data_IF_269745377002
#
_entry.id   IF_269745377002
#
_cell.length_a   1.000
_cell.length_b   1.000
_cell.length_c   1.000
_cell.angle_alpha   90.00
_cell.angle_beta   90.00
_cell.angle_gamma   90.00
#
_symmetry.space_group_name_H-M   'P 1'
#
loop_
_entity.id
_entity.type
_entity.pdbx_description
1 polymer ?
#
# COMPACT_ATOMS: atom_id res chain seq x y z
N UNK A 1 -15.56 -2.95 -11.57
CA UNK A 1 -14.59 -3.37 -12.46
C UNK A 1 -13.71 -3.62 -12.36
N UNK A 2 -12.90 -5.06 -12.83
CA UNK A 2 -11.42 -4.79 -12.31
C UNK A 2 -10.70 -4.13 -13.12
N UNK A 3 -9.92 -3.63 -13.25
CA UNK A 3 -8.57 -2.47 -13.53
C UNK A 3 -7.79 -3.40 -14.09
N UNK A 4 -7.53 -3.13 -15.40
CA UNK A 4 -5.87 -3.49 -16.20
C UNK A 4 -5.00 -2.85 -15.39
N UNK A 5 -4.19 -2.81 -14.86
CA UNK A 5 -3.15 -2.29 -14.10
C UNK A 5 -2.10 -3.13 -14.27
N UNK A 6 -0.81 -2.52 -13.72
CA UNK A 6 0.78 -3.39 -13.32
C UNK A 6 1.54 -2.22 -13.50
N UNK A 7 2.36 -2.54 -12.26
CA UNK A 7 3.42 -1.47 -11.36
C UNK A 7 4.64 -2.91 -11.21
N UNK A 8 5.52 -2.21 -11.54
CA UNK A 8 7.00 -2.72 -10.27
C UNK A 8 7.25 -2.73 -8.56
N UNK A 9 7.24 -3.85 -7.83
CA UNK A 9 7.63 -3.36 -6.39
C UNK A 9 8.80 -3.66 -6.23
N UNK A 10 9.67 -3.13 -5.40
CA UNK A 10 11.26 -3.47 -5.29
C UNK A 10 11.14 -3.00 -3.86
N UNK A 11 11.11 -3.90 -2.74
CA UNK A 11 11.15 -3.91 -1.39
C UNK A 11 12.73 -3.85 -0.73
N UNK A 12 13.34 -2.82 -0.33
CA UNK A 12 14.33 -2.84 0.48
C UNK A 12 14.38 -3.21 1.94
N UNK A 13 14.65 -3.44 2.56
CA UNK A 13 14.98 -3.66 3.85
C UNK A 13 16.42 -3.27 5.09
N UNK A 14 16.17 -2.28 5.68
CA UNK A 14 17.02 -1.12 6.20
C UNK A 14 17.03 -1.52 7.71
N UNK A 15 17.43 -2.06 8.32
CA UNK A 15 17.85 -1.95 9.88
C UNK A 15 16.42 -2.43 10.13
N UNK A 16 15.17 -2.37 10.99
CA UNK A 16 13.57 -2.17 11.18
C UNK A 16 13.06 -1.23 10.12
N UNK A 17 13.21 -0.90 8.95
CA UNK A 17 12.52 0.13 7.63
C UNK A 17 12.81 -0.47 6.65
N UNK A 18 11.29 -0.79 6.04
CA UNK A 18 11.21 -1.65 4.97
C UNK A 18 10.40 -0.25 3.68
N UNK A 19 11.38 0.04 2.61
CA UNK A 19 11.48 0.58 1.86
C UNK A 19 10.70 -0.03 0.89
N UNK A 20 9.70 0.61 -0.13
CA UNK A 20 8.89 0.53 -1.39
C UNK A 20 9.10 1.27 -2.12
N UNK A 21 9.56 0.47 -3.23
CA UNK A 21 10.22 1.30 -4.39
C UNK A 21 9.38 0.94 -5.96
N UNK A 22 8.23 2.13 -6.05
CA UNK A 22 7.08 1.85 -6.76
C UNK A 22 7.12 2.23 -8.60
N UNK A 23 6.86 1.67 -9.57
CA UNK A 23 6.94 1.92 -10.57
C UNK A 23 5.90 1.33 -11.38
N UNK A 24 5.10 2.54 -11.91
CA UNK A 24 3.52 1.99 -12.50
C UNK A 24 4.23 1.56 -13.67
N UNK A 25 3.53 1.10 -14.39
CA UNK A 25 4.02 0.43 -15.79
C UNK A 25 2.72 0.48 -16.74
N UNK A 26 1.74 0.46 -15.96
CA UNK A 26 0.03 0.17 -17.45
C UNK A 26 -1.27 0.40 -15.93
N UNK A 27 -1.94 1.44 -17.08
CA UNK A 27 -2.77 1.46 -16.46
C UNK A 27 -2.86 2.54 -15.73
N UNK A 28 -4.69 3.49 -15.02
CA UNK A 28 -4.59 4.29 -13.90
C UNK A 28 -4.25 3.72 -12.99
N UNK A 29 -3.31 4.28 -11.89
CA UNK A 29 -3.11 3.68 -10.38
C UNK A 29 -2.94 5.20 -9.60
N UNK A 30 -3.52 4.97 -8.54
CA UNK A 30 -2.57 5.84 -7.54
C UNK A 30 -1.80 6.25 -7.60
N UNK A 31 -0.44 5.74 -7.88
CA UNK A 31 0.82 5.81 -8.17
C UNK A 31 0.92 6.45 -9.12
N UNK A 32 0.15 6.55 -10.46
CA UNK A 32 0.68 7.57 -11.54
C UNK A 32 -0.19 8.58 -11.31
N UNK A 33 -1.02 8.81 -11.15
CA UNK A 33 -1.83 10.21 -10.48
C UNK A 33 -0.85 10.56 -9.56
N UNK A 34 -0.37 9.79 -8.35
CA UNK A 34 0.29 10.85 -7.53
C UNK A 34 1.62 11.42 -8.49
N UNK A 35 2.29 10.74 -9.50
CA UNK A 35 3.84 11.05 -9.78
C UNK A 35 3.33 12.59 -10.98
N UNK A 36 2.48 12.32 -11.77
CA UNK A 36 1.50 13.16 -12.53
C UNK A 36 1.20 14.29 -11.80
N UNK A 37 0.88 14.88 -10.69
CA UNK A 37 0.49 15.60 -9.79
C UNK A 37 1.61 16.07 -8.97
N UNK A 38 2.71 15.51 -8.50
CA UNK A 38 3.61 15.66 -7.57
C UNK A 38 5.16 15.62 -8.52
N UNK A 39 5.44 14.70 -9.36
CA UNK A 39 6.43 14.32 -9.28
C UNK A 39 7.01 12.83 -8.83
N UNK A 40 7.86 12.54 -9.41
CA UNK A 40 9.00 11.58 -8.09
C UNK A 40 9.10 11.96 -6.56
N UNK A 41 8.80 11.34 -5.79
CA UNK A 41 8.34 11.68 -4.42
C UNK A 41 7.81 10.01 -3.56
N UNK A 42 7.64 10.71 -2.02
CA UNK A 42 7.34 10.24 -1.41
C UNK A 42 5.84 9.87 -1.24
N UNK A 43 4.93 8.29 -1.32
CA UNK A 43 3.96 8.40 -1.60
C UNK A 43 3.01 7.92 -0.75
N UNK A 44 3.14 6.57 0.80
CA UNK A 44 2.63 6.38 1.49
C UNK A 44 3.70 5.89 2.89
N UNK A 45 2.94 5.97 4.05
CA UNK A 45 3.79 5.33 5.17
C UNK A 45 2.38 3.89 5.53
N UNK A 46 3.35 2.81 5.46
CA UNK A 46 2.32 1.63 5.99
C UNK A 46 1.98 1.52 7.63
N UNK A 47 0.94 1.26 8.30
CA UNK A 47 0.90 0.97 9.23
C UNK A 47 -0.16 -0.71 9.15
N UNK A 48 0.27 -1.43 9.96
CA UNK A 48 -0.43 -2.85 10.34
C UNK A 48 -1.43 -2.73 11.34
N UNK A 49 -2.23 -3.11 11.31
CA UNK A 49 -3.18 -3.26 12.26
C UNK A 49 -3.86 -4.79 12.44
N UNK A 50 -4.57 -5.19 13.87
CA UNK A 50 -5.61 -6.18 14.18
C UNK A 50 -6.49 -6.42 13.18
N UNK A 51 -6.57 -7.72 12.23
CA UNK A 51 -8.22 -7.86 11.60
C UNK A 51 -9.32 -7.94 12.11
N UNK A 52 -9.25 -7.55 13.74
CA UNK A 52 -10.59 -7.51 14.83
C UNK A 52 -10.55 -6.05 15.07
N UNK A 53 -10.16 -5.33 14.37
CA UNK A 53 -9.80 -3.28 14.70
C UNK A 53 -10.30 -3.06 13.15
N UNK A 54 -9.85 -3.72 11.99
CA UNK A 54 -10.00 -2.84 11.29
C UNK A 54 -11.26 -2.35 10.34
N UNK A 55 -12.63 -2.68 10.91
CA UNK A 55 -14.01 -1.83 10.68
C UNK A 55 -13.74 -1.07 11.64
N UNK A 56 -13.51 -1.27 12.90
CA UNK A 56 -13.60 0.19 13.82
C UNK A 56 -12.76 1.86 13.33
N UNK A 57 -11.50 0.95 12.88
CA UNK A 57 -10.31 1.84 12.07
C UNK A 57 -11.17 2.76 11.46
N UNK A 58 -11.79 1.38 10.03
CA UNK A 58 -12.04 2.23 8.96
C UNK A 58 -13.88 3.32 9.42
N UNK A 59 -14.11 2.58 10.20
CA UNK A 59 -15.33 3.91 10.70
C UNK A 59 -14.85 5.12 11.41
N UNK A 60 -13.60 5.11 12.23
CA UNK A 60 -13.19 6.23 12.68
C UNK A 60 -12.20 6.93 11.73
N UNK A 61 -11.90 6.85 10.66
CA UNK A 61 -11.28 7.29 9.32
C UNK A 61 -12.71 8.38 8.71
N UNK A 62 -13.59 7.41 8.63
CA UNK A 62 -15.26 7.88 7.87
C UNK A 62 -15.80 8.61 8.81
N UNK A 63 -15.83 8.96 9.83
CA UNK A 63 -16.15 9.78 11.11
C UNK A 63 -15.30 11.08 11.09
N UNK A 64 -14.09 10.78 10.52
CA UNK A 64 -13.15 12.44 10.96
C UNK A 64 -12.92 12.89 9.24
N UNK A 65 -13.63 12.38 8.43
CA UNK A 65 -13.90 12.82 6.84
C UNK A 65 -12.59 12.55 5.85
N UNK A 66 -11.69 11.33 6.33
CA UNK A 66 -11.00 11.09 5.08
C UNK A 66 -11.41 10.13 4.52
N UNK A 67 -11.53 9.95 3.87
CA UNK A 67 -11.44 9.11 2.17
C UNK A 67 -11.05 7.99 2.21
N UNK A 68 -11.15 6.64 2.19
CA UNK A 68 -10.47 5.73 1.47
C UNK A 68 -10.36 5.95 -0.22
N UNK A 69 -8.72 6.21 -0.78
CA UNK A 69 -8.69 6.34 -1.86
C UNK A 69 -8.89 4.97 -2.72
N UNK A 70 -8.05 4.08 -1.76
CA UNK A 70 -8.10 2.62 -2.98
C UNK A 70 -7.74 1.65 -1.93
N UNK A 71 -8.43 0.42 -2.38
CA UNK A 71 -8.09 -0.97 -1.19
C UNK A 71 -8.05 -2.19 -2.14
N UNK A 72 -7.51 -3.32 -1.62
CA UNK A 72 -7.16 -4.35 -2.18
C UNK A 72 -7.05 -5.20 -1.18
N UNK A 73 -6.99 -6.93 -1.95
CA UNK A 73 -6.62 -7.50 -0.80
C UNK A 73 -5.31 -8.74 -1.24
N UNK A 74 -4.47 -9.21 -1.00
CA UNK A 74 -3.84 -10.24 -1.31
C UNK A 74 -3.56 -11.56 -0.61
N UNK A 75 -4.42 -12.20 -1.16
CA UNK A 75 -4.54 -14.02 -0.32
C UNK A 75 -5.77 -13.26 1.35
N UNK A 76 -5.33 -13.39 2.41
CA UNK A 76 -6.29 -13.55 3.34
C UNK A 76 -5.68 -11.76 4.37
N UNK A 77 -5.01 -10.95 3.35
CA UNK A 77 -3.95 -9.87 4.14
C UNK A 77 -5.20 -8.53 2.80
N UNK A 78 -5.86 -7.84 3.90
CA UNK A 78 -6.71 -6.72 3.25
C UNK A 78 -5.79 -5.23 3.91
N UNK A 79 -6.06 -4.48 2.11
CA UNK A 79 -5.21 -3.11 2.61
C UNK A 79 -5.88 -2.57 1.87
N UNK A 80 -5.55 -0.58 2.16
CA UNK A 80 -6.21 0.54 1.59
C UNK A 80 -5.50 1.52 1.75
N UNK A 81 -5.64 2.83 0.73
CA UNK A 81 -4.68 3.62 0.96
C UNK A 81 -5.73 4.73 1.40
N UNK A 82 -5.13 5.45 2.98
CA UNK A 82 -6.46 6.56 3.02
C UNK A 82 -5.83 7.95 2.68
N UNK A 83 -7.05 8.93 2.06
CA UNK A 83 -6.32 10.12 1.60
C UNK A 83 -6.00 10.82 2.84
N UNK A 84 -5.05 11.14 3.08
CA UNK A 84 -4.27 11.95 4.61
C UNK A 84 -3.23 13.08 4.02
N UNK A 85 -3.14 13.09 2.45
CA UNK A 85 -2.58 13.44 1.84
C UNK A 85 -2.54 15.08 2.40
N UNK A 86 -3.69 16.12 2.74
CA UNK A 86 -4.16 17.23 3.29
C UNK A 86 -3.21 16.92 4.64
N UNK A 87 -3.48 16.60 5.32
CA UNK A 87 -3.36 16.24 6.69
C UNK A 87 -1.89 16.24 7.51
N UNK A 88 -1.24 15.10 6.16
CA UNK A 88 -0.16 14.40 6.52
C UNK A 88 0.93 14.71 5.77
N UNK A 89 0.70 14.97 4.74
CA UNK A 89 1.49 14.97 2.91
C UNK A 89 1.62 13.89 2.61
N UNK A 90 1.30 12.91 2.81
CA UNK A 90 1.25 11.09 1.89
C UNK A 90 -0.28 10.40 2.70
N UNK A 91 0.09 9.96 1.48
CA UNK A 91 -1.24 8.23 2.40
C UNK A 91 -0.77 7.53 3.02
N UNK A 92 -2.01 7.40 3.85
CA UNK A 92 -1.61 6.67 4.67
C UNK A 92 -2.15 5.05 4.46
N UNK A 93 -1.13 4.33 4.19
CA UNK A 93 -1.51 2.82 3.97
C UNK A 93 -2.05 2.07 5.18
N UNK A 94 -2.85 1.36 5.12
CA UNK A 94 -3.53 0.86 6.39
C UNK A 94 -3.11 -1.16 5.36
N UNK A 95 -2.84 -1.71 6.25
CA UNK A 95 -2.99 -3.21 6.24
C UNK A 95 -3.45 -4.26 7.02
N UNK A 96 -4.41 -5.05 7.18
CA UNK A 96 -4.14 -6.45 8.40
C UNK A 96 -3.10 -7.02 8.59
N UNK A 97 -2.95 -7.81 9.52
CA UNK A 97 -1.97 -8.43 10.49
C UNK A 97 -2.19 -9.83 10.13
N UNK A 98 -3.25 -10.23 9.27
CA UNK A 98 -3.22 -11.40 8.45
C UNK A 98 -1.95 -12.70 8.06
N UNK A 99 -1.66 -13.26 8.05
CA UNK A 99 -0.62 -13.89 7.80
C UNK A 99 -0.72 -14.88 6.97
N UNK A 100 -0.33 -14.70 5.22
CA UNK A 100 0.00 -15.29 4.40
C UNK A 100 0.92 -16.42 4.56
N UNK A 101 0.34 -17.96 4.15
CA UNK A 101 1.32 -19.00 4.25
C UNK A 101 1.88 -18.79 3.04
N UNK A 102 2.01 -18.86 1.89
CA UNK A 102 2.42 -18.75 0.53
C UNK A 102 2.33 -17.50 -0.19
N UNK A 103 3.44 -16.38 -0.63
CA UNK A 103 2.97 -15.71 -1.96
C UNK A 103 2.36 -16.02 -2.87
N UNK A 104 1.48 -15.02 -3.66
CA UNK A 104 0.60 -14.89 -4.88
C UNK A 104 1.91 -15.46 -6.14
N UNK A 105 1.37 -16.32 -6.83
CA UNK A 105 1.58 -16.91 -8.39
C UNK A 105 2.22 -15.88 -8.83
N UNK A 106 3.45 -15.69 -9.48
CA UNK A 106 4.17 -14.15 -9.90
C UNK A 106 5.10 -13.52 -9.19
N UNK A 107 4.95 -13.90 -7.53
CA UNK A 107 5.30 -12.91 -6.95
C UNK A 107 6.82 -13.59 -6.75
N UNK A 108 8.14 -12.96 -7.10
CA UNK A 108 9.75 -13.37 -6.90
C UNK A 108 10.31 -12.64 -5.67
N UNK A 109 10.88 -13.42 -4.94
CA UNK A 109 12.07 -13.45 -3.92
C UNK A 109 12.97 -13.21 -3.99
N UNK A 110 13.73 -12.61 -4.14
CA UNK A 110 15.40 -12.66 -4.55
C UNK A 110 15.76 -11.56 -3.39
N UNK A 111 17.58 -12.07 -3.10
CA UNK A 111 18.05 -11.57 -1.74
C UNK A 111 19.51 -10.93 -2.06
N UNK A 112 19.89 -9.33 -2.03
CA UNK A 112 21.12 -8.58 -2.52
C UNK A 112 21.98 -8.51 -0.97
N UNK A 113 22.71 -8.81 -0.70
CA UNK A 113 23.66 -9.79 -1.33
C UNK A 113 22.82 -10.91 -0.54
N UNK A 114 23.11 -12.18 -1.52
CA UNK A 114 22.78 -13.35 -1.10
C UNK A 114 23.26 -13.68 0.45
N UNK A 115 22.07 -14.32 1.30
CA UNK A 115 22.56 -14.83 2.30
C UNK A 115 23.73 -15.61 2.77
#
# INVERSE_FOLDING_TARGET
VPQDFSYLLAILVCGNIEWEVIEPVKGELVYSEFIEDHGIGFHHILQEYHVAEWQDILADYASNSIAMNCKGSIGPVDWCYMDTVKELGYFKEMRTDAVMDQLPDGYFQFWYPEP
#
